data_IF_707696501109
#
_entry.id   IF_707696501109
#
_cell.length_a   1.000
_cell.length_b   1.000
_cell.length_c   1.000
_cell.angle_alpha   90.00
_cell.angle_beta   90.00
_cell.angle_gamma   90.00
#
_symmetry.space_group_name_H-M   'P 1'
#
loop_
_entity.id
_entity.type
_entity.pdbx_description
1 polymer ?
#
# COMPACT_ATOMS: atom_id res chain seq x y z
N UNK A 1 -30.39 0.59 -15.25
CA UNK A 1 -29.67 1.48 -14.30
C UNK A 1 -29.01 2.32 -15.13
N UNK A 2 -28.55 3.86 -14.84
CA UNK A 2 -27.72 4.35 -15.50
C UNK A 2 -26.36 4.69 -14.59
N UNK A 3 -24.76 5.03 -15.22
CA UNK A 3 -23.72 5.44 -14.63
C UNK A 3 -24.07 6.12 -13.44
N UNK A 4 -24.54 7.50 -13.45
CA UNK A 4 -24.50 8.20 -12.98
C UNK A 4 -25.41 7.83 -11.19
N UNK A 5 -26.45 7.18 -11.39
CA UNK A 5 -26.88 6.55 -10.27
C UNK A 5 -26.50 5.43 -9.85
N UNK A 6 -25.54 5.14 -10.25
CA UNK A 6 -24.92 3.73 -9.12
C UNK A 6 -23.45 4.39 -8.64
N UNK A 7 -22.83 5.44 -9.27
CA UNK A 7 -21.76 6.60 -9.05
C UNK A 7 -21.85 6.68 -7.71
N UNK A 8 -23.34 7.41 -7.61
CA UNK A 8 -23.58 8.33 -6.42
C UNK A 8 -23.88 7.18 -5.23
N UNK A 9 -24.49 5.93 -5.11
CA UNK A 9 -24.16 5.45 -4.29
C UNK A 9 -23.29 4.31 -4.23
N UNK A 10 -21.67 4.65 -4.46
CA UNK A 10 -20.55 4.13 -4.44
C UNK A 10 -20.20 4.52 -2.70
N UNK A 11 -20.25 5.95 -2.55
CA UNK A 11 -19.61 5.93 -1.08
C UNK A 11 -20.36 5.03 0.13
N UNK A 12 -22.00 5.27 0.24
CA UNK A 12 -22.61 4.50 0.69
C UNK A 12 -22.54 3.53 1.02
N UNK A 13 -22.32 2.69 -0.36
CA UNK A 13 -21.67 0.89 -0.03
C UNK A 13 -20.47 0.54 0.68
N UNK A 14 -19.72 1.62 -0.01
CA UNK A 14 -17.82 1.85 0.57
C UNK A 14 -17.66 1.85 1.85
N UNK A 15 -18.91 2.75 2.47
CA UNK A 15 -18.93 2.97 3.76
C UNK A 15 -19.63 1.69 4.95
N UNK A 16 -20.71 0.76 3.77
CA UNK A 16 -20.98 -0.44 4.35
C UNK A 16 -22.88 0.09 4.86
N UNK A 17 -23.12 1.49 4.63
CA UNK A 17 -24.27 1.70 4.57
C UNK A 17 -25.34 1.45 4.12
N UNK A 18 -25.40 0.83 3.02
CA UNK A 18 -25.88 0.25 2.18
C UNK A 18 -25.66 -1.07 1.55
N UNK A 19 -26.24 -1.95 1.08
CA UNK A 19 -25.50 -2.89 0.04
C UNK A 19 -26.59 -2.99 -1.46
N UNK A 20 -25.15 -3.50 -2.49
CA UNK A 20 -25.54 -3.79 -3.78
C UNK A 20 -26.51 -4.14 -3.81
N UNK A 21 -27.91 -4.02 -4.28
CA UNK A 21 -28.85 -4.75 -5.17
C UNK A 21 -28.43 -5.37 -6.05
N UNK A 22 -29.29 -6.16 -7.00
CA UNK A 22 -29.03 -7.31 -8.09
C UNK A 22 -28.60 -6.85 -9.34
N UNK A 23 -29.54 -5.89 -10.29
CA UNK A 23 -29.32 -5.15 -11.00
C UNK A 23 -28.07 -4.26 -10.83
N UNK A 24 -27.69 -3.89 -9.47
CA UNK A 24 -26.42 -2.57 -9.07
C UNK A 24 -25.10 -3.77 -9.59
N UNK A 25 -25.43 -4.82 -9.07
CA UNK A 25 -23.94 -5.76 -9.41
C UNK A 25 -23.79 -6.64 -10.85
N UNK A 26 -24.98 -6.60 -11.53
CA UNK A 26 -25.57 -7.26 -13.01
C UNK A 26 -24.55 -5.47 -13.66
N UNK A 27 -25.07 -4.35 -13.42
CA UNK A 27 -24.31 -3.41 -13.93
C UNK A 27 -22.76 -3.14 -13.83
N UNK A 28 -22.23 -3.19 -12.02
CA UNK A 28 -20.85 -3.53 -12.01
C UNK A 28 -20.10 -4.34 -12.89
N UNK A 29 -20.80 -5.94 -13.34
CA UNK A 29 -19.89 -6.57 -13.85
C UNK A 29 -20.11 -6.43 -15.41
N UNK A 30 -21.05 -5.54 -15.72
CA UNK A 30 -20.75 -5.36 -17.35
C UNK A 30 -20.42 -3.95 -18.08
N UNK A 31 -20.05 -3.05 -16.91
CA UNK A 31 -19.84 -1.96 -17.30
C UNK A 31 -17.80 -1.95 -16.32
N UNK A 32 -17.15 -1.31 -17.69
CA UNK A 32 -16.05 -1.58 -16.92
C UNK A 32 -15.37 -0.39 -16.04
N UNK A 33 -16.30 1.03 -16.59
CA UNK A 33 -16.24 2.03 -16.25
C UNK A 33 -16.51 2.48 -14.61
N UNK A 34 -17.81 1.98 -14.68
CA UNK A 34 -18.41 2.02 -12.95
C UNK A 34 -17.62 0.59 -11.88
N UNK A 35 -17.02 -0.38 -12.70
CA UNK A 35 -16.06 -1.17 -11.87
C UNK A 35 -14.49 -0.77 -11.82
N UNK A 36 -13.99 0.01 -12.82
CA UNK A 36 -12.65 0.89 -12.46
C UNK A 36 -13.20 2.08 -11.02
N UNK A 37 -14.27 2.64 -11.48
CA UNK A 37 -14.66 3.79 -10.14
C UNK A 37 -15.13 3.17 -8.99
N UNK A 38 -15.61 1.79 -9.03
CA UNK A 38 -15.77 0.92 -7.39
C UNK A 38 -14.40 0.76 -6.74
N UNK A 39 -14.08 0.79 -7.38
CA UNK A 39 -12.60 0.05 -7.21
C UNK A 39 -11.88 1.21 -6.01
N UNK A 40 -11.43 2.36 -6.75
CA UNK A 40 -10.65 3.88 -6.36
C UNK A 40 -11.71 3.91 -4.73
N UNK A 41 -13.18 3.72 -4.99
CA UNK A 41 -13.96 4.17 -3.67
C UNK A 41 -13.79 3.40 -2.86
N UNK A 42 -13.94 2.40 -2.98
CA UNK A 42 -13.85 0.71 -2.08
C UNK A 42 -12.17 1.44 -1.50
N UNK A 43 -11.33 1.57 -2.37
CA UNK A 43 -9.74 1.85 -1.32
C UNK A 43 -9.77 2.88 -0.84
N UNK A 44 -10.59 4.27 -0.90
CA UNK A 44 -10.56 5.30 -0.18
C UNK A 44 -11.32 5.18 1.35
N UNK A 45 -12.39 4.53 0.84
CA UNK A 45 -13.59 4.15 2.09
C UNK A 45 -12.46 3.16 3.01
N UNK A 46 -11.60 2.12 3.10
CA UNK A 46 -10.74 1.63 3.74
C UNK A 46 -9.56 2.28 4.57
N UNK A 47 -8.83 3.19 3.55
CA UNK A 47 -7.68 4.12 4.07
C UNK A 47 -8.40 5.35 4.64
N UNK A 48 -9.24 5.33 5.11
CA UNK A 48 -9.86 6.28 5.67
C UNK A 48 -9.76 5.93 7.03
N UNK A 49 -8.01 6.28 7.74
CA UNK A 49 -7.84 5.87 9.07
C UNK A 49 -8.58 7.46 9.62
N UNK A 50 -9.64 6.73 10.68
CA UNK A 50 -10.55 8.03 11.61
C UNK A 50 -8.90 9.31 11.84
N UNK A 51 -9.10 10.38 11.50
CA UNK A 51 -7.85 11.07 11.82
C UNK A 51 -8.58 11.35 13.08
N UNK A 52 -7.56 11.01 14.42
CA UNK A 52 -8.04 11.52 15.78
C UNK A 52 -7.91 12.88 15.96
N UNK A 53 -9.05 13.71 16.78
CA UNK A 53 -9.60 14.76 16.21
C UNK A 53 -8.35 15.21 17.87
N UNK A 54 -7.67 16.05 16.79
CA UNK A 54 -6.11 17.18 17.36
C UNK A 54 -6.56 17.46 18.30
N UNK A 55 -6.40 17.54 19.72
CA UNK A 55 -6.52 18.18 20.65
C UNK A 55 -5.24 19.72 20.30
N UNK A 56 -5.30 20.53 19.69
CA UNK A 56 -4.73 21.42 19.32
C UNK A 56 -4.10 21.89 20.64
N UNK A 57 -4.62 22.14 21.47
CA UNK A 57 -4.36 22.46 23.19
C UNK A 57 -3.76 21.79 23.69
N UNK A 58 -3.92 20.26 23.95
CA UNK A 58 -2.82 19.24 24.12
C UNK A 58 -1.12 19.72 23.54
N UNK A 59 -1.33 19.17 22.39
CA UNK A 59 -0.68 19.40 21.81
C UNK A 59 0.28 20.87 21.58
N UNK A 60 -0.23 21.65 21.41
CA UNK A 60 0.58 23.16 21.93
C UNK A 60 0.73 23.27 23.22
N UNK A 61 0.26 23.08 24.65
CA UNK A 61 1.05 22.69 25.93
C UNK A 61 1.82 21.67 25.86
N UNK A 62 1.97 20.63 25.04
CA UNK A 62 2.81 19.57 25.43
C UNK A 62 4.53 20.13 24.43
N UNK A 63 4.30 20.63 23.74
CA UNK A 63 5.48 21.41 22.82
C UNK A 63 5.98 22.55 23.95
N UNK A 64 5.41 23.07 24.49
CA UNK A 64 5.55 24.50 25.23
C UNK A 64 6.53 23.60 26.53
N UNK A 65 5.94 22.52 27.47
CA UNK A 65 6.90 21.75 28.23
C UNK A 65 7.07 21.25 27.86
N UNK A 66 7.84 20.81 26.75
CA UNK A 66 8.79 20.01 26.43
C UNK A 66 9.95 20.66 25.75
N UNK A 67 9.97 21.80 25.45
CA UNK A 67 10.78 23.09 25.25
C UNK A 67 11.60 23.19 26.71
N UNK A 68 10.56 23.34 27.59
CA UNK A 68 11.11 24.09 28.88
C UNK A 68 11.42 23.16 30.00
N UNK A 69 11.22 21.62 29.33
CA UNK A 69 11.97 21.11 30.03
C UNK A 69 13.71 20.48 29.94
N UNK A 70 14.76 20.76 30.72
CA UNK A 70 15.82 20.39 30.18
C UNK A 70 16.40 19.14 29.41
N UNK A 71 17.21 18.94 28.62
CA UNK A 71 17.60 18.02 27.17
C UNK A 71 17.38 16.56 28.66
N UNK A 72 16.62 15.57 28.54
CA UNK A 72 17.23 14.33 29.10
C UNK A 72 17.47 13.61 27.99
N UNK A 73 18.95 12.96 28.20
CA UNK A 73 19.28 11.99 27.31
C UNK A 73 18.27 10.51 27.54
N UNK A 74 17.18 9.92 27.47
CA UNK A 74 16.66 9.19 27.62
C UNK A 74 17.36 7.88 27.36
N UNK A 75 17.85 7.08 27.83
CA UNK A 75 18.93 5.78 27.16
C UNK A 75 17.88 5.17 26.46
N UNK A 76 18.17 4.52 24.90
CA UNK A 76 17.59 3.97 24.27
C UNK A 76 17.82 2.47 24.76
N UNK A 77 17.07 2.12 25.73
CA UNK A 77 16.36 0.73 25.86
C UNK A 77 15.94 0.07 24.83
N UNK A 78 16.76 -1.47 24.11
CA UNK A 78 16.44 -2.10 23.14
C UNK A 78 15.06 -2.63 23.97
N UNK A 79 13.90 -2.74 23.13
CA UNK A 79 12.64 -3.61 23.38
C UNK A 79 13.02 -4.65 23.20
N UNK A 80 13.28 -5.50 24.44
CA UNK A 80 13.06 -7.03 24.19
C UNK A 80 12.07 -7.93 23.19
N UNK A 81 12.38 -7.44 21.83
CA UNK A 81 11.16 -8.99 20.81
C UNK A 81 11.04 -9.84 22.15
N UNK A 82 10.28 -10.11 22.61
CA UNK A 82 9.86 -11.18 23.62
C UNK A 82 9.75 -12.09 22.36
N UNK A 83 9.90 -13.04 21.95
CA UNK A 83 9.84 -13.69 20.49
C UNK A 83 8.15 -14.23 20.22
N UNK A 84 7.80 -13.52 19.42
CA UNK A 84 6.08 -14.31 18.95
C UNK A 84 6.60 -15.49 18.92
N UNK A 85 7.25 -16.60 18.97
CA UNK A 85 7.44 -18.05 18.43
C UNK A 85 6.28 -19.28 19.73
N UNK A 86 6.15 -17.88 20.57
CA UNK A 86 4.83 -19.38 21.38
C UNK A 86 3.60 -18.74 20.94
N UNK A 87 3.66 -18.07 20.63
CA UNK A 87 1.92 -17.74 19.84
C UNK A 87 1.71 -19.17 18.80
N UNK A 88 2.88 -19.06 17.94
CA UNK A 88 2.55 -19.98 16.87
C UNK A 88 2.35 -21.32 17.03
N UNK A 89 2.56 -21.87 18.48
CA UNK A 89 2.72 -23.45 18.82
C UNK A 89 1.01 -23.85 19.21
N UNK A 90 0.51 -22.68 19.79
CA UNK A 90 -0.81 -22.89 20.31
C UNK A 90 -1.77 -23.37 19.30
N UNK A 91 -1.78 -22.48 18.07
CA UNK A 91 -2.63 -22.26 16.97
C UNK A 91 -2.65 -24.32 16.33
N UNK A 92 -1.53 -24.27 16.33
CA UNK A 92 -1.17 -25.90 15.49
C UNK A 92 -2.17 -26.89 16.05
N UNK A 93 -1.99 -26.76 17.77
CA UNK A 93 -2.56 -27.74 18.38
C UNK A 93 -3.81 -27.81 18.86
N UNK A 94 -4.59 -26.78 17.98
CA UNK A 94 -6.22 -26.54 17.98
C UNK A 94 -6.52 -26.79 17.15
N UNK A 95 -5.49 -26.86 15.97
CA UNK A 95 -6.19 -27.03 14.36
C UNK A 95 -6.01 -28.55 14.22
N UNK A 96 -5.20 -29.34 15.04
CA UNK A 96 -4.96 -30.71 14.59
C UNK A 96 -6.35 -31.69 15.55
N UNK A 97 -6.82 -30.90 17.00
CA UNK A 97 -7.74 -31.25 17.38
C UNK A 97 -8.93 -31.07 16.93
N UNK A 98 -9.20 -30.28 15.77
CA UNK A 98 -10.43 -30.21 15.11
C UNK A 98 -10.71 -30.94 14.27
N UNK A 99 -9.53 -31.34 13.23
CA UNK A 99 -9.58 -31.74 12.60
C UNK A 99 -9.67 -33.60 12.44
N UNK A 100 -9.12 -33.97 13.99
CA UNK A 100 -9.27 -35.08 14.43
C UNK A 100 -11.29 -35.50 14.57
N UNK A 101 -11.31 -34.57 15.93
CA UNK A 101 -12.70 -34.67 16.03
C UNK A 101 -13.70 -34.48 15.12
N UNK A 102 -13.42 -34.01 13.65
CA UNK A 102 -14.80 -33.87 12.61
C UNK A 102 -14.09 -34.17 11.47
N UNK A 103 -13.14 -34.64 11.38
CA UNK A 103 -12.73 -35.00 9.62
C UNK A 103 -13.53 -36.11 8.89
N UNK A 104 -14.72 -35.39 8.05
CA UNK A 104 -15.02 -36.54 6.89
C UNK A 104 -13.99 -37.20 6.19
N UNK A 105 -14.07 -38.73 6.07
CA UNK A 105 -13.01 -39.66 4.99
C UNK A 105 -13.45 -39.42 3.84
N UNK A 106 -12.56 -38.29 2.93
CA UNK A 106 -13.18 -38.21 1.33
C UNK A 106 -11.60 -36.96 0.67
N UNK A 107 -10.97 -37.69 0.48
CA UNK A 107 -9.58 -37.35 -0.92
C UNK A 107 -9.16 -35.76 -0.52
N UNK A 108 -8.07 -35.76 -0.22
CA UNK A 108 -7.53 -34.50 -0.17
C UNK A 108 -7.28 -33.84 -1.61
N UNK A 109 -7.60 -32.48 -1.75
CA UNK A 109 -6.49 -31.55 -2.57
C UNK A 109 -5.58 -31.40 -2.21
N UNK A 110 -4.43 -31.84 -3.13
CA UNK A 110 -2.99 -31.61 -3.26
C UNK A 110 -3.00 -29.80 -3.63
N UNK A 111 -2.86 -29.12 -2.75
CA UNK A 111 -3.07 -27.25 -4.07
C UNK A 111 -1.26 -27.14 -2.84
N UNK A 112 -0.34 -27.19 -3.62
CA UNK A 112 0.61 -26.57 -3.62
C UNK A 112 0.71 -24.95 -3.25
N UNK A 113 0.64 -24.87 -2.08
CA UNK A 113 0.55 -22.75 -1.76
C UNK A 113 2.25 -22.26 -2.66
N UNK A 114 1.27 -21.67 -3.25
CA UNK A 114 1.80 -20.69 -3.78
C UNK A 114 2.23 -19.38 -2.48
N UNK A 115 3.59 -19.36 -2.55
CA UNK A 115 4.12 -17.88 -1.19
C UNK A 115 3.40 -16.95 -1.37
N UNK A 116 2.56 -16.40 -0.81
CA UNK A 116 1.99 -14.86 -1.37
C UNK A 116 3.32 -14.06 -0.85
N UNK A 117 3.80 -12.99 -1.78
CA UNK A 117 4.33 -12.37 -2.00
C UNK A 117 3.91 -11.35 -1.06
N UNK A 118 4.43 -10.80 -0.29
CA UNK A 118 3.67 -9.96 0.69
C UNK A 118 4.19 -8.34 0.30
N UNK A 119 3.48 -7.24 0.12
CA UNK A 119 3.57 -6.08 -0.75
C UNK A 119 4.66 -5.70 0.02
N UNK A 120 5.94 -5.27 -0.49
CA UNK A 120 6.99 -4.82 -0.02
C UNK A 120 6.55 -3.10 0.21
N UNK A 121 6.01 -2.49 1.32
CA UNK A 121 5.76 -1.36 1.55
C UNK A 121 6.66 -0.38 2.05
N UNK A 122 7.49 0.09 0.87
CA UNK A 122 8.49 1.12 0.84
C UNK A 122 8.53 1.89 2.39
N UNK A 123 8.92 1.74 3.09
CA UNK A 123 9.02 2.56 4.54
C UNK A 123 9.70 3.89 4.44
N UNK A 124 10.18 4.48 3.33
CA UNK A 124 10.63 5.31 3.21
C UNK A 124 9.95 7.01 3.10
N UNK A 125 8.29 6.21 2.58
CA UNK A 125 7.43 7.55 1.70
C UNK A 125 6.89 7.83 3.18
N UNK A 126 6.73 6.99 4.39
CA UNK A 126 5.89 7.10 5.03
C UNK A 126 5.78 8.57 5.88
N UNK A 127 6.69 9.38 5.90
CA UNK A 127 7.26 10.18 6.39
C UNK A 127 7.32 11.53 5.82
N UNK A 128 7.85 11.61 4.60
CA UNK A 128 7.77 12.76 3.80
C UNK A 128 6.31 13.98 3.92
N UNK A 129 6.49 15.01 4.70
CA UNK A 129 5.62 16.31 4.91
C UNK A 129 5.31 16.66 3.73
N UNK A 130 4.23 17.15 3.63
CA UNK A 130 3.56 17.61 2.25
C UNK A 130 4.16 18.37 1.35
N UNK A 131 5.20 19.52 2.32
CA UNK A 131 6.19 20.17 1.54
C UNK A 131 7.18 19.87 1.37
N UNK A 132 7.63 18.48 1.45
CA UNK A 132 8.76 17.59 1.11
C UNK A 132 8.64 17.01 -0.45
N UNK A 133 7.35 16.63 -0.69
CA UNK A 133 6.78 16.41 -1.82
C UNK A 133 6.65 16.84 -2.88
N UNK A 134 6.33 18.47 -2.17
CA UNK A 134 6.17 19.12 -3.43
C UNK A 134 7.88 19.66 -3.97
N UNK A 135 8.88 20.32 -3.05
CA UNK A 135 10.20 20.16 -3.49
C UNK A 135 10.44 19.44 -4.59
N UNK A 136 10.49 17.81 -4.52
CA UNK A 136 10.43 16.64 -5.10
C UNK A 136 10.47 16.86 -6.24
N UNK A 137 8.43 17.08 -6.24
CA UNK A 137 7.48 17.34 -7.57
C UNK A 137 7.94 18.29 -8.27
N UNK A 138 8.78 19.44 -7.74
CA UNK A 138 9.54 21.03 -8.40
C UNK A 138 10.54 20.62 -8.56
N UNK A 139 11.54 19.48 -8.58
CA UNK A 139 12.56 19.16 -8.82
C UNK A 139 12.54 18.30 -10.19
N UNK A 140 11.32 17.57 -10.84
CA UNK A 140 11.63 16.41 -11.73
C UNK A 140 10.69 17.71 -13.16
N UNK A 141 9.79 18.65 -12.00
CA UNK A 141 9.31 19.55 -13.56
C UNK A 141 10.30 20.80 -14.41
N UNK A 142 11.29 20.91 -12.79
CA UNK A 142 12.69 21.71 -13.50
C UNK A 142 13.58 20.58 -14.49
N UNK A 143 13.79 19.25 -14.07
CA UNK A 143 14.29 18.57 -15.00
C UNK A 143 13.73 18.53 -16.46
N UNK A 144 12.33 18.59 -16.67
CA UNK A 144 11.45 18.94 -17.80
C UNK A 144 11.75 19.82 -18.55
N UNK A 145 11.71 20.95 -18.50
CA UNK A 145 12.35 22.54 -18.31
C UNK A 145 13.69 22.25 -18.92
N UNK A 146 14.04 21.66 -19.05
CA UNK A 146 15.90 21.11 -19.54
C UNK A 146 15.43 19.94 -20.62
N UNK A 147 14.60 20.14 -21.42
CA UNK A 147 14.29 19.31 -22.49
C UNK A 147 15.06 20.28 -23.54
N UNK A 148 16.72 20.19 -23.61
CA UNK A 148 17.21 19.49 -24.75
C UNK A 148 16.18 18.49 -25.60
N UNK A 149 16.49 18.91 -26.78
CA UNK A 149 16.26 17.92 -27.74
C UNK A 149 16.82 16.57 -27.73
N UNK A 150 16.50 15.74 -26.56
CA UNK A 150 17.46 14.66 -26.47
C UNK A 150 17.04 13.66 -28.03
N UNK A 151 18.27 13.77 -28.86
CA UNK A 151 18.51 13.07 -29.80
C UNK A 151 17.83 11.67 -29.97
N UNK A 152 16.77 11.38 -30.65
CA UNK A 152 16.35 9.93 -30.63
C UNK A 152 17.28 9.12 -29.61
N UNK A 153 17.16 8.74 -28.76
CA UNK A 153 17.32 7.73 -27.85
C UNK A 153 17.41 6.51 -28.46
N UNK A 154 18.79 5.96 -29.33
CA UNK A 154 18.45 4.70 -30.15
C UNK A 154 17.90 3.60 -29.84
N UNK A 155 17.08 3.22 -30.17
CA UNK A 155 16.58 1.97 -28.96
C UNK A 155 17.26 0.93 -29.15
N UNK A 156 17.32 -0.07 -28.34
CA UNK A 156 18.29 -1.27 -28.01
C UNK A 156 18.66 -1.80 -28.64
N UNK A 157 17.52 -2.26 -30.12
CA UNK A 157 17.93 -2.69 -31.32
C UNK A 157 18.39 -1.73 -32.55
N UNK A 158 18.84 -0.96 -32.35
CA UNK A 158 19.86 0.07 -33.58
C UNK A 158 21.36 0.04 -33.01
N UNK A 159 21.32 -0.35 -31.69
CA UNK A 159 23.02 -0.32 -31.58
C UNK A 159 23.47 -1.52 -31.94
N UNK A 160 24.70 -1.26 -32.97
CA UNK A 160 25.93 -2.29 -33.34
C UNK A 160 26.85 -2.50 -32.20
N UNK A 161 27.15 -3.96 -32.44
CA UNK A 161 27.54 -4.89 -31.36
C UNK A 161 28.26 -4.49 -31.00
N UNK A 162 29.64 -3.43 -31.37
CA UNK A 162 30.56 -2.61 -30.50
C UNK A 162 30.23 -1.57 -29.60
N UNK A 163 28.90 -1.01 -29.62
CA UNK A 163 28.28 0.34 -28.60
C UNK A 163 27.50 -1.00 -27.77
N UNK A 164 27.17 -2.22 -28.17
CA UNK A 164 26.46 -2.82 -26.97
C UNK A 164 27.45 -3.06 -25.65
N UNK A 165 28.64 -3.64 -26.44
CA UNK A 165 29.97 -4.30 -25.84
C UNK A 165 30.51 -2.94 -24.82
N UNK A 166 30.50 -1.64 -25.48
CA UNK A 166 30.72 -0.88 -24.73
C UNK A 166 29.95 -0.39 -23.20
N UNK A 167 28.84 -0.27 -23.60
CA UNK A 167 27.36 -0.37 -22.63
C UNK A 167 27.67 -1.30 -21.57
N UNK A 168 27.74 -2.34 -21.75
CA UNK A 168 28.03 -3.75 -21.00
C UNK A 168 28.85 -3.62 -20.05
N UNK A 169 29.97 -3.17 -20.46
CA UNK A 169 31.07 -3.00 -19.80
C UNK A 169 30.89 -1.90 -19.12
N UNK A 170 30.08 -0.88 -19.03
CA UNK A 170 30.49 0.57 -18.23
C UNK A 170 29.17 0.45 -16.67
N UNK A 171 28.34 -0.73 -17.79
CA UNK A 171 27.26 -1.18 -16.34
C UNK A 171 27.40 -2.60 -15.31
N UNK A 172 28.59 -3.26 -16.04
CA UNK A 172 29.54 -4.30 -15.28
C UNK A 172 30.56 -3.79 -14.33
N UNK A 173 31.12 -2.70 -14.67
CA UNK A 173 31.63 -1.84 -13.53
C UNK A 173 31.69 -1.19 -12.23
#
# INVERSE_FOLDING_TARGET
MNCEQLSDRMPEVARGETEWGVAEREHLAGCPECASEWRLVRIAARGSVPIPELDLDAITSGVHRAMAAPAQVVPFRPRRRVSGWAVGLAAAAMVLLAVAVWGPTGDAPDVAAVPAREPTLLPELDGLLEGELEVILASYEQDEAAEQPLGAVPRLGDLTDAELELLMEEVEG
#
